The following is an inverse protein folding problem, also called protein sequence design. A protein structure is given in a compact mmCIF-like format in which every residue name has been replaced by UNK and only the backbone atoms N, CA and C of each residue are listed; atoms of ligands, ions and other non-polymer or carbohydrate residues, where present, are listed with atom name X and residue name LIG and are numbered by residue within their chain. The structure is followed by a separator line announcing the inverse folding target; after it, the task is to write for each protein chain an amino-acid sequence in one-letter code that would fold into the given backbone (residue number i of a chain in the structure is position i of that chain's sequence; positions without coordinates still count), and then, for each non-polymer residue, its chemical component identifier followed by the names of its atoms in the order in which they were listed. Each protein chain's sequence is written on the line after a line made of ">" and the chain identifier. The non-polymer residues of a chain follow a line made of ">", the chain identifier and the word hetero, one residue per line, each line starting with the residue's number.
data_IF_596592663898
#
_entry.id   IF_596592663898
#
_cell.length_a   1.000
_cell.length_b   1.000
_cell.length_c   1.000
_cell.angle_alpha   90.00
_cell.angle_beta   90.00
_cell.angle_gamma   90.00
#
_symmetry.space_group_name_H-M   'P 1'
#
loop_
_entity.id
_entity.type
_entity.pdbx_description
1 polymer ?
#
# COMPACT_ATOMS: atom_id res chain seq x y z
N UNK A 1 -26.41 -75.97 -12.64
CA UNK A 1 -25.95 -75.65 -14.66
C UNK A 1 -25.91 -74.40 -13.96
N UNK A 2 -24.36 -74.15 -14.73
CA UNK A 2 -22.92 -72.96 -14.41
C UNK A 2 -23.83 -71.83 -15.62
N UNK A 3 -23.54 -70.48 -15.02
CA UNK A 3 -23.62 -69.79 -15.89
C UNK A 3 -22.83 -68.44 -15.49
N UNK A 4 -21.17 -68.78 -15.58
CA UNK A 4 -20.21 -67.57 -16.24
C UNK A 4 -20.42 -66.75 -16.46
N UNK A 5 -20.64 -65.29 -15.85
CA UNK A 5 -20.59 -64.13 -16.30
C UNK A 5 -19.10 -63.32 -16.16
N UNK A 6 -18.68 -63.04 -17.43
CA UNK A 6 -17.38 -62.92 -17.42
C UNK A 6 -17.69 -61.44 -17.79
N UNK A 7 -17.02 -60.72 -16.55
CA UNK A 7 -16.84 -58.64 -17.15
C UNK A 7 -15.80 -58.19 -17.44
N UNK A 8 -15.02 -57.67 -18.03
CA UNK A 8 -13.92 -57.14 -18.82
C UNK A 8 -12.80 -56.58 -17.45
N UNK A 9 -11.71 -56.55 -17.62
CA UNK A 9 -10.33 -56.32 -17.45
C UNK A 9 -10.76 -54.72 -17.74
N UNK A 10 -10.33 -53.71 -17.31
CA UNK A 10 -10.03 -52.44 -17.79
C UNK A 10 -8.46 -52.40 -18.68
N UNK A 11 -8.29 -51.36 -19.62
CA UNK A 11 -7.56 -51.65 -19.84
C UNK A 11 -6.03 -50.82 -19.19
N UNK A 12 -4.70 -51.14 -19.47
CA UNK A 12 -3.51 -50.17 -18.83
C UNK A 12 -3.29 -49.37 -19.27
N UNK A 13 -2.56 -48.11 -18.25
CA UNK A 13 -2.43 -46.87 -18.65
C UNK A 13 -1.20 -46.45 -19.35
N UNK A 14 -1.45 -45.66 -19.93
CA UNK A 14 -0.04 -44.95 -21.51
C UNK A 14 0.83 -44.56 -20.62
N UNK A 15 1.72 -45.28 -21.32
CA UNK A 15 3.35 -44.94 -20.84
C UNK A 15 3.75 -43.62 -21.42
N UNK A 16 4.81 -42.98 -20.52
CA UNK A 16 5.29 -41.94 -21.01
C UNK A 16 5.76 -41.92 -22.45
N UNK A 17 5.38 -40.53 -22.56
CA UNK A 17 5.94 -39.62 -24.00
C UNK A 17 7.11 -39.29 -23.71
N UNK A 18 8.14 -39.87 -24.33
CA UNK A 18 9.64 -39.11 -24.49
C UNK A 18 10.01 -38.42 -25.70
N UNK A 19 10.06 -36.62 -25.09
CA UNK A 19 10.00 -35.99 -25.87
C UNK A 19 11.83 -35.60 -26.52
N UNK A 20 11.84 -35.83 -27.57
CA UNK A 20 13.40 -35.52 -28.31
C UNK A 20 14.16 -34.68 -27.63
N UNK A 21 15.42 -34.86 -27.90
CA UNK A 21 16.29 -33.54 -27.49
C UNK A 21 16.72 -32.99 -28.55
N UNK A 22 16.66 -31.50 -28.57
CA UNK A 22 17.18 -30.75 -29.59
C UNK A 22 18.36 -30.09 -29.38
N UNK A 23 19.08 -29.72 -30.72
CA UNK A 23 20.88 -29.71 -30.92
C UNK A 23 21.18 -28.69 -29.91
N UNK A 24 23.16 -28.71 -29.72
CA UNK A 24 23.73 -27.88 -28.90
C UNK A 24 24.11 -27.14 -29.71
N UNK A 25 23.80 -25.51 -29.64
CA UNK A 25 24.84 -24.67 -30.01
C UNK A 25 26.14 -24.66 -29.63
N UNK A 26 26.84 -24.73 -30.24
CA UNK A 26 28.38 -24.26 -30.09
C UNK A 26 28.88 -22.60 -29.50
N UNK A 27 29.48 -22.72 -28.74
CA UNK A 27 30.21 -21.08 -28.43
C UNK A 27 31.19 -21.60 -27.76
N UNK A 28 32.74 -21.89 -28.26
CA UNK A 28 34.10 -21.65 -27.45
C UNK A 28 34.06 -20.30 -26.41
N UNK A 29 34.74 -20.83 -25.46
CA UNK A 29 35.06 -19.95 -24.57
C UNK A 29 36.11 -18.81 -24.38
N UNK A 30 36.53 -17.57 -23.85
CA UNK A 30 37.75 -17.22 -22.86
C UNK A 30 37.65 -16.88 -21.85
N UNK A 31 38.39 -17.04 -20.92
CA UNK A 31 38.57 -16.74 -20.08
C UNK A 31 40.24 -15.68 -19.54
N UNK A 32 40.17 -15.19 -18.19
CA UNK A 32 40.41 -13.61 -18.35
C UNK A 32 41.77 -13.01 -17.85
N UNK A 33 41.79 -11.48 -18.00
CA UNK A 33 42.71 -10.79 -17.31
C UNK A 33 42.10 -9.66 -17.04
N UNK A 34 41.68 -8.48 -15.94
CA UNK A 34 42.74 -8.26 -15.00
C UNK A 34 44.14 -6.91 -14.85
N UNK A 35 43.15 -6.32 -14.13
CA UNK A 35 44.47 -5.06 -13.77
C UNK A 35 44.89 -4.04 -14.07
N UNK A 36 44.85 -2.79 -13.60
CA UNK A 36 45.64 -1.52 -13.22
C UNK A 36 45.23 -0.30 -14.47
N UNK A 37 45.26 1.04 -14.45
CA UNK A 37 45.34 1.42 -13.15
C UNK A 37 45.71 2.72 -13.62
N UNK A 38 45.25 3.87 -13.00
CA UNK A 38 45.76 5.68 -13.22
C UNK A 38 45.12 6.76 -13.99
N UNK A 39 44.96 7.78 -13.85
CA UNK A 39 44.47 8.98 -14.76
C UNK A 39 46.10 9.65 -14.48
N UNK A 40 46.18 11.16 -15.28
CA UNK A 40 44.84 12.06 -15.62
C UNK A 40 45.03 12.69 -17.23
N UNK A 41 44.36 14.24 -16.82
CA UNK A 41 45.02 15.41 -17.72
C UNK A 41 43.35 14.63 -19.27
N UNK A 42 43.73 15.91 -20.03
CA UNK A 42 43.64 17.19 -20.19
C UNK A 42 42.36 17.58 -20.60
N UNK A 43 41.48 18.95 -20.54
CA UNK A 43 41.61 20.45 -19.76
C UNK A 43 40.93 21.67 -20.44
N UNK A 44 40.91 22.38 -19.62
CA UNK A 44 40.40 23.70 -19.38
C UNK A 44 40.50 24.23 -18.23
N UNK A 45 41.30 25.21 -17.67
CA UNK A 45 41.38 26.37 -17.34
C UNK A 45 40.16 27.32 -17.39
N UNK A 46 38.97 28.04 -17.10
CA UNK A 46 38.70 29.47 -17.24
C UNK A 46 38.80 30.49 -15.45
N UNK A 47 40.03 31.39 -15.56
CA UNK A 47 39.78 31.80 -14.20
C UNK A 47 38.49 32.81 -13.83
N UNK A 48 38.66 33.41 -12.46
CA UNK A 48 37.89 34.37 -12.25
C UNK A 48 38.48 35.74 -12.88
N UNK A 49 38.28 36.58 -13.05
CA UNK A 49 38.36 38.10 -13.56
C UNK A 49 37.20 38.84 -12.75
N UNK A 50 37.34 39.48 -11.56
CA UNK A 50 36.34 40.54 -11.06
C UNK A 50 36.88 41.92 -12.20
N UNK A 51 35.78 42.93 -12.22
CA UNK A 51 35.99 44.19 -12.88
C UNK A 51 35.39 45.02 -11.63
N UNK A 52 36.38 45.50 -10.75
CA UNK A 52 36.03 46.46 -9.77
C UNK A 52 35.56 48.25 -11.13
N UNK A 53 33.90 48.14 -10.67
CA UNK A 53 33.95 49.84 -10.95
C UNK A 53 31.95 49.14 -10.91
N UNK A 54 31.40 50.17 -10.00
CA UNK A 54 29.43 50.27 -10.52
C UNK A 54 29.44 51.10 -9.87
N UNK A 55 28.69 52.39 -10.90
CA UNK A 55 27.94 53.80 -10.65
C UNK A 55 26.78 53.34 -10.14
N UNK A 56 26.87 54.38 -9.10
CA UNK A 56 25.99 55.02 -7.69
C UNK A 56 24.11 54.84 -8.73
N UNK A 57 23.63 54.17 -9.52
CA UNK A 57 22.11 53.55 -9.38
C UNK A 57 21.35 52.71 -9.93
N UNK A 58 21.34 51.36 -8.96
CA UNK A 58 20.70 50.46 -9.13
C UNK A 58 19.84 49.54 -8.13
N UNK A 59 19.61 50.62 -6.80
CA UNK A 59 19.49 49.85 -5.66
C UNK A 59 18.31 49.05 -6.13
N UNK A 60 17.28 49.99 -6.61
CA UNK A 60 15.81 49.42 -6.64
C UNK A 60 15.38 48.50 -7.27
N UNK A 61 15.98 47.89 -8.62
CA UNK A 61 15.06 46.17 -8.95
C UNK A 61 15.23 45.37 -8.63
N UNK A 62 16.26 45.30 -7.50
CA UNK A 62 17.49 43.91 -6.54
C UNK A 62 16.18 43.55 -5.32
N UNK A 63 15.40 44.30 -4.58
CA UNK A 63 14.90 43.81 -3.88
C UNK A 63 13.27 43.89 -4.19
N UNK A 64 12.89 43.81 -5.77
CA UNK A 64 11.60 43.44 -6.50
C UNK A 64 11.32 41.48 -6.97
N UNK A 65 12.66 41.27 -7.31
CA UNK A 65 12.82 40.22 -7.54
C UNK A 65 13.40 39.41 -6.43
N UNK A 66 14.05 39.76 -5.51
CA UNK A 66 13.76 38.68 -3.94
C UNK A 66 12.22 38.46 -3.14
N UNK A 67 11.49 39.86 -3.79
CA UNK A 67 10.79 39.78 -2.84
C UNK A 67 9.23 38.69 -3.50
N UNK A 68 9.21 37.97 -4.91
CA UNK A 68 8.77 37.68 -5.65
C UNK A 68 8.86 35.96 -5.15
N UNK A 69 10.23 35.77 -5.38
CA UNK A 69 10.62 34.65 -4.31
C UNK A 69 10.57 34.38 -3.08
N UNK A 70 9.84 35.08 -1.85
CA UNK A 70 9.61 34.84 -1.00
C UNK A 70 8.24 34.26 -0.59
N UNK A 71 7.17 35.38 -1.89
CA UNK A 71 5.53 35.24 -1.55
C UNK A 71 5.42 33.77 -2.58
N UNK A 72 6.14 33.07 -2.70
CA UNK A 72 5.76 31.80 -3.82
C UNK A 72 6.12 30.72 -2.85
N UNK A 73 7.35 30.98 -1.75
CA UNK A 73 7.40 30.00 -0.77
C UNK A 73 6.50 29.61 0.47
N UNK A 74 5.50 30.73 0.66
CA UNK A 74 4.73 30.78 1.65
C UNK A 74 3.34 30.17 1.17
N UNK A 75 3.19 29.62 0.32
CA UNK A 75 1.63 29.03 -0.62
C UNK A 75 1.77 27.18 -0.49
N UNK A 76 2.94 26.68 -0.45
CA UNK A 76 2.74 25.59 -0.23
C UNK A 76 2.59 24.87 0.84
N UNK A 77 1.91 25.51 1.89
CA UNK A 77 1.55 24.81 2.79
C UNK A 77 0.31 23.71 3.01
N UNK A 78 0.42 22.74 2.12
CA UNK A 78 -0.62 21.66 1.83
C UNK A 78 -1.31 20.95 3.30
N UNK A 79 -2.77 21.36 3.55
CA UNK A 79 -2.71 20.77 4.24
C UNK A 79 -3.22 18.96 4.22
N UNK A 80 -2.97 18.69 5.52
CA UNK A 80 -3.25 17.15 5.57
C UNK A 80 -4.10 16.68 6.69
N UNK A 81 -4.85 16.88 5.85
CA UNK A 81 -6.24 15.67 6.40
C UNK A 81 -6.08 14.85 8.03
N UNK A 82 -6.47 14.21 8.46
CA UNK A 82 -6.47 13.55 9.48
C UNK A 82 -6.30 12.07 8.69
N UNK A 83 -4.91 11.32 8.60
CA UNK A 83 -4.63 10.26 7.73
C UNK A 83 -4.13 9.26 8.88
N UNK A 84 -4.74 7.99 8.64
CA UNK A 84 -3.88 6.67 8.90
C UNK A 84 -3.29 6.35 8.90
N UNK A 85 -2.16 6.53 9.84
CA UNK A 85 -0.35 5.89 9.88
C UNK A 85 -0.19 4.44 9.97
N UNK A 86 -0.27 3.60 8.53
CA UNK A 86 0.09 2.30 8.58
C UNK A 86 1.96 1.98 8.70
N UNK A 87 2.10 1.18 9.67
CA UNK A 87 3.41 1.28 9.75
C UNK A 87 3.37 -0.71 10.17
N UNK A 88 4.90 -0.94 9.85
CA UNK A 88 5.01 -2.58 9.83
C UNK A 88 6.37 -3.05 10.58
N UNK A 89 6.00 -3.88 12.06
CA UNK A 89 6.69 -3.52 13.21
C UNK A 89 7.50 -5.04 13.10
N UNK A 90 7.01 -5.72 12.23
CA UNK A 90 7.87 -7.07 11.87
C UNK A 90 7.19 -7.47 10.85
N UNK A 91 8.04 -8.49 9.60
CA UNK A 91 9.73 -8.61 10.19
C UNK A 91 10.30 -7.40 9.77
N UNK A 92 11.39 -7.58 10.28
CA UNK A 92 12.65 -6.39 9.81
C UNK A 92 13.12 -6.27 8.25
N UNK A 93 13.06 -7.44 8.54
CA UNK A 93 13.42 -7.33 6.36
C UNK A 93 12.37 -6.62 5.40
N UNK A 94 11.16 -6.85 5.43
CA UNK A 94 10.58 -6.19 5.21
C UNK A 94 10.43 -4.29 5.25
N UNK A 95 10.83 -4.17 6.28
CA UNK A 95 11.05 -2.58 6.69
C UNK A 95 11.83 -2.09 5.81
N UNK A 96 13.18 -3.13 5.63
CA UNK A 96 13.90 -2.35 5.22
C UNK A 96 14.16 -2.62 3.07
N UNK A 97 13.54 -3.57 2.78
CA UNK A 97 13.13 -4.02 1.12
C UNK A 97 11.67 -2.67 1.18
N UNK A 98 10.10 -2.29 2.06
CA UNK A 98 10.11 -1.27 2.03
C UNK A 98 10.28 0.23 1.72
N UNK A 99 11.57 0.48 2.13
CA UNK A 99 12.23 1.62 2.72
C UNK A 99 13.06 1.60 1.27
N UNK A 100 13.54 0.61 0.98
CA UNK A 100 14.31 0.40 -0.86
C UNK A 100 13.61 0.55 -1.97
N UNK A 101 12.11 0.44 -1.57
CA UNK A 101 11.07 0.51 -2.71
C UNK A 101 10.57 2.05 -2.84
N UNK A 102 10.67 2.87 -1.50
CA UNK A 102 10.09 4.21 -1.44
C UNK A 102 8.62 4.18 -1.00
N UNK A 103 8.28 3.35 0.13
CA UNK A 103 7.02 2.83 0.72
C UNK A 103 6.24 4.07 1.73
N UNK A 104 7.45 4.62 2.02
CA UNK A 104 7.20 5.48 3.67
C UNK A 104 7.18 6.90 3.14
N UNK A 105 6.68 7.54 4.31
CA UNK A 105 6.43 9.36 3.83
C UNK A 105 7.57 9.91 4.96
N UNK A 106 8.63 9.95 3.81
CA UNK A 106 9.84 11.29 4.52
C UNK A 106 9.60 12.20 5.82
N UNK A 107 8.60 12.50 6.03
CA UNK A 107 8.09 13.53 6.61
C UNK A 107 7.24 12.84 8.02
N UNK A 108 7.02 11.95 7.95
CA UNK A 108 6.21 10.70 8.94
C UNK A 108 6.74 9.76 9.46
N UNK A 109 8.14 9.56 9.07
CA UNK A 109 8.51 8.59 9.54
C UNK A 109 8.42 7.00 8.67
N UNK A 110 8.17 5.88 9.52
CA UNK A 110 8.39 4.41 8.82
C UNK A 110 6.93 4.30 8.78
N UNK A 111 5.60 5.74 8.03
CA UNK A 111 4.84 5.24 7.59
C UNK A 111 4.66 4.73 6.09
N UNK A 112 3.65 4.00 5.72
CA UNK A 112 3.18 3.73 4.29
C UNK A 112 2.43 4.65 3.99
N UNK A 113 2.66 4.98 2.73
CA UNK A 113 1.49 6.02 2.01
C UNK A 113 0.49 5.02 1.23
N UNK A 114 -0.29 5.81 1.76
CA UNK A 114 -1.88 5.30 1.13
C UNK A 114 -3.31 6.39 1.22
N UNK A 115 -4.29 5.83 1.56
CA UNK A 115 -5.41 6.78 1.30
C UNK A 115 -6.45 5.78 2.48
N UNK A 116 -6.68 7.28 3.58
CA UNK A 116 -7.74 6.34 4.55
C UNK A 116 -9.03 6.39 3.95
N UNK A 117 -10.01 5.66 4.32
CA UNK A 117 -11.24 5.63 4.59
C UNK A 117 -12.25 6.22 4.98
N UNK A 118 -13.24 7.28 4.51
CA UNK A 118 -14.55 7.48 5.11
C UNK A 118 -15.28 7.40 5.74
N UNK A 119 -15.68 5.97 6.10
CA UNK A 119 -16.49 4.96 6.66
C UNK A 119 -15.31 3.92 7.64
N UNK A 120 -15.83 3.40 8.89
CA UNK A 120 -14.98 2.66 10.05
C UNK A 120 -14.06 3.70 10.33
N UNK A 121 -14.41 4.82 10.82
CA UNK A 121 -13.35 5.55 11.23
C UNK A 121 -13.26 4.86 12.98
N UNK A 122 -11.90 4.77 13.35
CA UNK A 122 -11.52 4.90 14.82
C UNK A 122 -11.75 6.07 15.32
N UNK A 123 -11.67 6.04 16.93
CA UNK A 123 -12.02 6.99 17.80
C UNK A 123 -10.55 7.23 17.79
N UNK A 124 -9.89 9.00 17.48
CA UNK A 124 -9.06 10.02 17.56
C UNK A 124 -7.81 9.02 18.59
N UNK A 125 -6.62 9.14 18.41
CA UNK A 125 -5.39 8.59 19.34
C UNK A 125 -5.52 7.31 19.61
N UNK A 126 -6.66 6.62 19.02
CA UNK A 126 -6.34 5.05 19.02
C UNK A 126 -5.24 4.33 17.84
N UNK A 127 -4.47 3.63 18.95
CA UNK A 127 -3.46 2.81 18.16
C UNK A 127 -3.81 1.43 18.10
N UNK A 128 -3.96 0.79 16.70
CA UNK A 128 -4.38 -0.74 16.54
C UNK A 128 -2.91 -1.36 15.78
N UNK A 129 -2.73 -2.28 17.21
CA UNK A 129 -1.50 -3.08 16.07
C UNK A 129 -2.22 -4.73 16.23
N UNK A 130 -1.99 -5.50 15.47
CA UNK A 130 -2.69 -6.79 14.86
C UNK A 130 -1.58 -7.35 14.16
N UNK A 131 -1.71 -8.62 13.74
CA UNK A 131 -1.28 -9.68 12.61
C UNK A 131 -2.30 -9.47 11.58
N UNK A 132 -0.86 -9.00 10.49
CA UNK A 132 -1.86 -9.37 8.73
C UNK A 132 -2.28 -11.06 8.36
N UNK A 133 -3.14 -11.02 7.85
CA UNK A 133 -3.91 -12.15 7.23
C UNK A 133 -3.99 -11.81 5.60
N UNK A 134 -3.89 -13.04 5.34
CA UNK A 134 -4.11 -12.46 3.14
C UNK A 134 -3.64 -14.07 3.20
N UNK A 135 -4.96 -14.57 2.14
CA UNK A 135 -5.61 -15.73 1.12
C UNK A 135 -5.34 -15.14 0.05
N UNK A 136 -4.68 -15.49 -1.42
CA UNK A 136 -4.52 -15.22 -2.43
C UNK A 136 -6.54 -15.78 -2.92
N UNK A 137 -7.35 -14.85 -3.93
CA UNK A 137 -8.35 -14.93 -4.18
C UNK A 137 -7.91 -14.91 -5.55
N UNK A 138 -8.10 -15.93 -6.52
CA UNK A 138 -8.12 -16.31 -7.60
C UNK A 138 -9.08 -15.34 -8.67
N UNK A 139 -7.91 -14.99 -9.74
CA UNK A 139 -8.27 -13.76 -11.04
C UNK A 139 -9.41 -14.61 -11.69
N UNK A 140 -9.71 -13.29 -12.54
CA UNK A 140 -11.20 -13.80 -13.07
C UNK A 140 -11.00 -13.16 -14.53
N UNK A 141 -11.78 -13.40 -15.33
CA UNK A 141 -11.30 -13.09 -16.43
C UNK A 141 -11.79 -11.24 -16.56
N UNK A 142 -12.11 -10.41 -15.28
CA UNK A 142 -12.78 -9.12 -15.69
C UNK A 142 -11.17 -8.39 -14.66
N UNK A 143 -10.16 -9.18 -13.66
CA UNK A 143 -9.51 -9.17 -12.83
C UNK A 143 -8.62 -9.61 -13.01
N UNK A 144 -7.04 -9.38 -12.94
CA UNK A 144 -5.40 -9.77 -12.87
C UNK A 144 -5.47 -10.77 -11.76
N UNK A 145 -6.04 -10.50 -10.65
CA UNK A 145 -5.81 -10.67 -8.97
C UNK A 145 -7.83 -11.35 -8.35
N UNK A 146 -7.72 -11.39 -7.74
CA UNK A 146 -9.00 -11.89 -7.12
C UNK A 146 -9.58 -10.92 -6.69
N UNK A 147 -10.58 -10.52 -6.02
CA UNK A 147 -11.85 -9.47 -5.96
C UNK A 147 -11.92 -9.10 -4.36
N UNK A 148 -11.73 -10.56 -3.72
CA UNK A 148 -12.39 -10.75 -1.96
C UNK A 148 -13.84 -10.22 -1.75
N UNK A 149 -14.63 -10.34 -2.82
CA UNK A 149 -15.96 -9.88 -2.78
C UNK A 149 -16.97 -10.87 -2.56
N UNK A 150 -16.69 -11.96 -1.93
CA UNK A 150 -17.28 -13.00 -1.21
C UNK A 150 -16.86 -13.42 0.05
N UNK A 151 -18.18 -14.03 0.87
CA UNK A 151 -17.91 -15.04 2.00
C UNK A 151 -16.98 -16.14 2.39
N UNK A 152 -16.79 -16.86 1.01
CA UNK A 152 -16.00 -17.94 0.84
C UNK A 152 -14.54 -17.53 0.79
N UNK A 153 -13.86 -16.44 1.50
CA UNK A 153 -13.25 -15.68 1.95
C UNK A 153 -12.73 -16.28 3.68
N UNK A 154 -13.69 -16.09 4.45
CA UNK A 154 -13.76 -15.72 5.46
C UNK A 154 -14.03 -17.68 5.70
N UNK A 155 -14.08 -18.13 5.05
CA UNK A 155 -14.03 -20.09 4.91
C UNK A 155 -12.52 -20.37 5.39
N UNK A 156 -11.84 -19.75 3.81
CA UNK A 156 -10.41 -20.67 3.76
C UNK A 156 -9.19 -19.79 5.09
N UNK A 157 -9.48 -18.68 6.09
CA UNK A 157 -8.84 -17.95 6.24
C UNK A 157 -9.54 -18.23 8.20
N UNK A 158 -10.60 -18.41 8.36
CA UNK A 158 -11.15 -18.94 9.80
C UNK A 158 -10.51 -19.60 10.47
N UNK A 159 -9.67 -20.78 9.97
CA UNK A 159 -8.84 -21.76 11.10
C UNK A 159 -7.75 -20.83 11.49
N UNK A 160 -6.71 -20.31 10.47
CA UNK A 160 -5.92 -19.01 10.96
C UNK A 160 -5.89 -17.77 12.08
N UNK A 161 -7.54 -17.58 11.85
CA UNK A 161 -7.78 -16.25 12.50
C UNK A 161 -8.15 -17.09 14.00
N UNK A 162 -8.60 -18.08 14.01
CA UNK A 162 -9.30 -19.02 15.07
C UNK A 162 -8.05 -19.43 15.78
N UNK A 163 -6.85 -19.70 15.38
CA UNK A 163 -5.66 -19.69 16.12
C UNK A 163 -5.58 -18.56 16.73
N UNK A 164 -5.32 -17.58 15.89
CA UNK A 164 -4.43 -16.60 16.16
C UNK A 164 -4.91 -15.83 17.53
N UNK A 165 -6.28 -15.37 17.91
CA UNK A 165 -7.03 -14.94 18.56
C UNK A 165 -7.29 -15.83 19.87
N UNK A 166 -7.04 -16.48 20.08
CA UNK A 166 -6.56 -17.98 20.93
C UNK A 166 -5.38 -17.10 22.00
N UNK A 167 -4.39 -16.53 21.05
CA UNK A 167 -3.30 -15.59 21.99
C UNK A 167 -3.73 -14.89 22.88
N UNK A 168 -4.76 -14.46 22.74
CA UNK A 168 -5.77 -13.41 23.98
C UNK A 168 -5.45 -13.94 25.29
N UNK A 169 -5.66 -15.31 25.37
CA UNK A 169 -5.95 -15.71 26.35
C UNK A 169 -4.62 -16.31 27.56
N UNK A 170 -3.73 -15.83 26.34
CA UNK A 170 -2.55 -15.78 27.21
C UNK A 170 -1.62 -14.76 26.91
N UNK A 171 -2.63 -13.38 27.05
CA UNK A 171 -2.23 -12.19 26.94
C UNK A 171 -1.22 -11.64 25.92
N UNK A 172 -1.25 -12.65 24.73
CA UNK A 172 -1.05 -12.28 23.50
C UNK A 172 -1.47 -11.04 22.85
N UNK A 173 -1.17 -10.60 21.61
CA UNK A 173 -1.71 -9.80 20.55
C UNK A 173 -2.60 -10.54 19.55
N UNK A 174 -4.42 -10.17 19.93
CA UNK A 174 -4.78 -11.05 19.20
C UNK A 174 -5.63 -10.22 17.93
N UNK A 175 -5.76 -9.08 17.70
CA UNK A 175 -5.81 -8.31 16.50
C UNK A 175 -5.75 -8.65 15.44
N UNK A 176 -6.48 -8.50 14.04
CA UNK A 176 -6.92 -9.06 12.86
C UNK A 176 -6.48 -8.24 11.80
N UNK A 177 -5.78 -7.94 11.00
CA UNK A 177 -5.79 -6.75 10.28
C UNK A 177 -6.04 -7.81 8.57
N UNK A 178 -7.09 -7.54 8.03
CA UNK A 178 -7.23 -7.98 6.79
C UNK A 178 -6.41 -7.71 5.13
N UNK A 179 -5.36 -8.06 4.54
CA UNK A 179 -5.32 -7.61 3.43
C UNK A 179 -5.97 -8.09 2.67
N UNK A 180 -6.39 -7.25 1.00
CA UNK A 180 -7.62 -7.76 0.69
C UNK A 180 -7.27 -7.13 -0.86
N UNK A 181 -7.69 -7.74 -1.71
CA UNK A 181 -7.35 -7.31 -3.13
C UNK A 181 -8.62 -5.97 -3.89
N UNK A 182 -7.67 -4.73 -4.54
CA UNK A 182 -8.75 -4.14 -4.87
C UNK A 182 -9.67 -4.56 -5.91
N UNK A 183 -10.61 -4.81 -6.48
CA UNK A 183 -11.46 -5.33 -8.04
C UNK A 183 -12.68 -5.03 -7.93
N UNK A 184 -13.44 -5.94 -8.20
CA UNK A 184 -15.09 -5.56 -9.10
C UNK A 184 -16.16 -5.00 -8.18
N UNK A 185 -15.99 -5.01 -7.23
CA UNK A 185 -16.69 -4.35 -6.18
C UNK A 185 -16.36 -3.54 -5.12
N UNK A 186 -17.29 -2.48 -4.67
CA UNK A 186 -16.75 -1.22 -3.86
C UNK A 186 -16.02 -1.71 -2.36
N UNK A 187 -15.53 -0.91 -2.17
CA UNK A 187 -14.37 -0.73 -1.01
C UNK A 187 -15.20 -0.90 0.32
N UNK A 188 -16.35 -0.44 0.35
CA UNK A 188 -17.36 -0.45 1.56
C UNK A 188 -17.94 -2.29 1.31
N UNK A 189 -18.32 -2.60 0.80
CA UNK A 189 -18.46 -4.54 0.34
C UNK A 189 -17.57 -5.11 1.03
N UNK A 190 -16.41 -4.91 0.53
CA UNK A 190 -14.95 -5.48 0.63
C UNK A 190 -14.76 -5.77 2.22
N UNK A 191 -15.14 -4.59 2.91
CA UNK A 191 -14.46 -3.83 4.18
C UNK A 191 -15.55 -4.27 4.77
N UNK A 192 -16.86 -4.45 4.44
CA UNK A 192 -17.88 -5.17 5.88
C UNK A 192 -17.72 -6.82 5.60
N UNK A 193 -17.35 -7.47 4.58
CA UNK A 193 -17.14 -8.72 4.40
C UNK A 193 -16.16 -8.95 5.26
N UNK A 194 -14.91 -8.61 5.39
CA UNK A 194 -13.69 -8.54 6.16
C UNK A 194 -13.91 -8.14 7.51
N UNK A 195 -15.21 -7.33 8.32
CA UNK A 195 -15.35 -7.37 9.32
C UNK A 195 -16.80 -8.26 9.70
N UNK A 196 -17.02 -8.56 8.89
CA UNK A 196 -17.80 -10.41 9.43
C UNK A 196 -17.12 -11.33 9.51
N UNK A 197 -16.23 -11.56 8.96
CA UNK A 197 -15.30 -12.65 8.88
C UNK A 197 -14.25 -12.65 9.89
N UNK A 198 -14.75 -11.11 10.97
CA UNK A 198 -13.80 -10.79 12.21
C UNK A 198 -12.20 -10.32 12.40
N UNK A 199 -12.31 -9.51 10.83
CA UNK A 199 -11.25 -8.66 11.34
C UNK A 199 -11.48 -7.48 12.11
N UNK A 200 -10.35 -6.90 12.74
CA UNK A 200 -10.22 -5.93 13.63
C UNK A 200 -9.65 -4.74 12.50
N UNK A 201 -9.39 -4.52 11.34
CA UNK A 201 -8.94 -3.63 10.22
C UNK A 201 -9.02 -4.19 8.96
N UNK A 202 -8.71 -3.34 7.92
CA UNK A 202 -8.81 -3.63 6.47
C UNK A 202 -7.35 -2.89 5.54
N UNK A 203 -6.82 -3.44 5.12
CA UNK A 203 -5.71 -2.95 3.99
C UNK A 203 -6.20 -3.35 2.52
N UNK A 204 -6.73 -2.51 1.76
CA UNK A 204 -6.83 -2.65 0.57
C UNK A 204 -5.89 -2.38 -0.24
N UNK A 205 -5.25 -3.30 -1.26
CA UNK A 205 -4.13 -3.21 -2.36
C UNK A 205 -4.32 -2.53 -3.91
N UNK A 206 -3.97 -1.64 -4.36
CA UNK A 206 -4.18 -1.30 -5.63
C UNK A 206 -3.60 -2.48 -6.84
N UNK A 207 -4.93 -3.61 -6.83
CA UNK A 207 -4.32 -4.49 -8.14
C UNK A 207 -5.20 -4.18 -9.32
N UNK A 208 -6.09 -3.11 -9.26
CA UNK A 208 -6.69 -2.56 -10.39
C UNK A 208 -5.95 -2.52 -11.76
N UNK A 209 -6.52 -2.21 -13.18
CA UNK A 209 -6.16 -2.16 -13.75
C UNK A 209 -5.23 -0.67 -14.52
N UNK A 210 -5.72 0.04 -13.40
CA UNK A 210 -5.40 1.25 -13.36
C UNK A 210 -3.85 1.98 -12.70
N UNK A 211 -3.13 0.61 -11.87
CA UNK A 211 -2.17 0.66 -11.45
C UNK A 211 -1.60 2.01 -10.84
N UNK A 212 -2.40 2.49 -9.69
CA UNK A 212 -2.32 3.80 -9.54
C UNK A 212 -0.74 3.83 -8.86
N UNK A 213 -0.27 5.10 -8.54
CA UNK A 213 0.97 5.61 -7.83
C UNK A 213 0.64 5.70 -6.73
N UNK A 214 1.90 5.74 -5.57
CA UNK A 214 1.48 6.43 -4.49
C UNK A 214 1.09 7.47 -4.16
N UNK A 215 1.57 8.58 -4.94
CA UNK A 215 1.06 9.88 -4.90
C UNK A 215 -0.27 10.10 -5.77
N UNK A 216 -0.99 9.38 -6.83
CA UNK A 216 -1.82 9.31 -6.63
C UNK A 216 -3.58 8.98 -5.61
N UNK A 217 -2.85 7.44 -5.42
CA UNK A 217 -3.52 6.92 -3.79
C UNK A 217 -3.67 8.08 -2.97
N UNK A 218 -2.85 8.42 -2.42
CA UNK A 218 -2.84 9.64 -1.29
C UNK A 218 -3.84 10.53 -1.60
N UNK A 219 -3.48 11.43 -2.49
CA UNK A 219 -3.70 12.49 -3.10
C UNK A 219 -5.41 12.72 -3.72
N UNK A 220 -5.76 11.78 -4.87
CA UNK A 220 -6.54 11.90 -6.06
C UNK A 220 -7.56 10.94 -5.49
N UNK A 221 -7.27 9.83 -4.53
CA UNK A 221 -8.62 8.36 -4.27
C UNK A 221 -8.77 8.58 -2.98
N UNK A 222 -10.16 8.38 -2.47
CA UNK A 222 -10.62 8.59 -1.06
C UNK A 222 -11.60 7.30 -1.21
N UNK A 223 -11.34 6.22 -0.15
CA UNK A 223 -12.28 5.34 -0.24
C UNK A 223 -13.87 5.40 0.63
N UNK A 224 -14.50 6.22 -0.66
CA UNK A 224 -16.10 6.54 -0.33
C UNK A 224 -16.85 5.42 -0.11
N UNK A 225 -17.73 5.65 0.80
CA UNK A 225 -19.02 4.80 1.27
C UNK A 225 -19.41 4.91 -0.22
N UNK A 226 -20.59 3.36 -0.26
CA UNK A 226 -21.01 3.72 -1.16
C UNK A 226 -22.91 3.81 -0.92
N UNK A 227 -22.70 4.43 -0.09
CA UNK A 227 -24.37 4.71 0.57
C UNK A 227 -24.64 3.14 1.76
N UNK A 228 -23.85 2.18 1.79
CA UNK A 228 -23.87 0.65 2.70
C UNK A 228 -23.17 1.52 3.74
N UNK A 229 -22.69 1.92 3.91
CA UNK A 229 -21.18 1.78 5.07
C UNK A 229 -21.70 2.20 5.94
N UNK A 230 -22.31 2.38 6.59
CA UNK A 230 -23.16 2.72 7.88
C UNK A 230 -23.06 1.49 9.12
N UNK A 231 -22.73 0.13 8.66
CA UNK A 231 -22.70 -0.66 9.49
C UNK A 231 -20.93 -1.07 9.36
N UNK A 232 -20.19 -0.48 9.01
CA UNK A 232 -18.93 -1.08 8.92
C UNK A 232 -18.19 0.39 9.60
N UNK A 233 -17.80 -0.51 11.03
CA UNK A 233 -16.77 -0.16 12.37
C UNK A 233 -15.63 -0.55 12.38
N UNK A 234 -15.21 -0.93 11.69
CA UNK A 234 -13.26 -1.17 11.19
C UNK A 234 -12.19 -0.60 10.29
N UNK A 235 -11.73 0.42 10.83
CA UNK A 235 -10.57 0.89 10.06
C UNK A 235 -10.48 -0.01 8.91
N UNK A 236 -10.44 1.33 7.55
CA UNK A 236 -10.12 0.59 6.57
C UNK A 236 -8.70 1.74 5.83
N UNK A 237 -7.64 1.53 4.97
CA UNK A 237 -6.56 1.68 4.11
C UNK A 237 -6.14 1.18 3.25
N UNK A 238 -6.41 2.29 1.94
CA UNK A 238 -5.90 2.08 0.43
C UNK A 238 -4.44 2.00 0.16
N UNK A 239 -3.49 1.05 -0.08
CA UNK A 239 -2.08 1.18 -0.01
C UNK A 239 -1.85 0.38 -1.52
N UNK A 240 -0.48 1.38 -2.23
CA UNK A 240 -0.17 0.87 -3.51
C UNK A 240 0.06 -0.26 -4.36
N UNK A 241 0.04 -1.26 -4.96
CA UNK A 241 0.44 -2.26 -5.51
C UNK A 241 1.81 -2.78 -5.55
N UNK A 242 2.37 -1.93 -5.19
CA UNK A 242 4.29 -2.31 -5.18
C UNK A 242 4.11 -2.48 -3.76
N UNK A 243 3.49 -1.28 -2.83
CA UNK A 243 4.14 -1.53 -1.55
C UNK A 243 2.94 -3.01 -1.08
N UNK A 244 2.17 -2.99 -1.41
CA UNK A 244 1.14 -4.30 -0.80
C UNK A 244 1.82 -5.53 -1.49
N UNK A 245 2.11 -5.87 -2.81
CA UNK A 245 3.03 -6.91 -3.27
C UNK A 245 4.01 -7.17 -2.50
N UNK A 246 4.79 -6.51 -2.23
CA UNK A 246 5.99 -6.67 -0.74
C UNK A 246 5.67 -7.22 0.61
N UNK A 247 4.43 -6.82 1.07
CA UNK A 247 3.81 -7.21 2.27
C UNK A 247 2.72 -8.60 2.12
N UNK A 248 2.56 -8.94 0.62
CA UNK A 248 1.71 -9.86 1.07
C UNK A 248 2.69 -11.36 0.91
N UNK A 249 3.33 -11.43 0.07
CA UNK A 249 4.65 -11.96 -0.60
C UNK A 249 5.18 -12.32 0.96
N UNK A 250 5.70 -11.44 1.66
CA UNK A 250 5.80 -11.97 3.13
C UNK A 250 4.96 -11.97 4.55
N UNK A 251 3.68 -11.99 4.04
CA UNK A 251 2.48 -12.92 4.59
C UNK A 251 2.64 -13.88 4.27
N UNK A 252 2.16 -14.35 2.58
CA UNK A 252 2.60 -15.96 1.84
C UNK A 252 3.59 -16.83 2.54
N UNK A 253 4.91 -16.00 2.60
CA UNK A 253 6.39 -16.98 2.52
C UNK A 253 6.41 -16.88 4.30
N UNK A 254 5.85 -15.76 5.01
CA UNK A 254 5.97 -15.84 6.45
C UNK A 254 5.49 -16.31 7.19
N UNK A 255 4.21 -17.14 6.55
CA UNK A 255 2.81 -17.94 7.20
C UNK A 255 3.20 -18.54 8.66
N UNK A 256 4.78 -18.98 8.96
CA UNK A 256 5.14 -20.26 9.47
C UNK A 256 6.02 -19.46 10.68
N UNK A 257 7.20 -18.93 10.33
CA UNK A 257 8.40 -18.16 10.88
C UNK A 257 8.29 -17.06 11.80
N UNK A 258 7.92 -15.99 11.26
CA UNK A 258 7.54 -14.70 11.66
C UNK A 258 6.75 -13.68 11.09
N UNK A 259 5.24 -13.73 11.97
CA UNK A 259 4.33 -12.64 11.54
C UNK A 259 4.35 -11.51 11.08
N UNK A 260 3.49 -10.89 10.26
CA UNK A 260 4.02 -9.60 9.55
C UNK A 260 2.98 -9.16 10.63
N UNK A 261 3.29 -8.06 11.69
CA UNK A 261 2.88 -7.40 12.55
C UNK A 261 2.92 -5.65 12.00
N UNK A 262 1.44 -4.98 12.21
CA UNK A 262 1.23 -3.75 11.73
C UNK A 262 1.12 -3.16 13.06
N UNK A 263 0.85 -1.37 12.65
CA UNK A 263 0.65 -0.84 13.79
C UNK A 263 -0.52 0.01 12.81
N UNK A 264 -1.39 0.75 12.92
CA UNK A 264 -2.12 1.87 12.11
C UNK A 264 -3.09 2.93 13.69
N UNK A 265 -2.60 3.71 13.39
CA UNK A 265 -3.01 4.91 14.15
C UNK A 265 -3.63 6.13 13.63
N UNK A 266 -4.51 6.95 14.32
CA UNK A 266 -5.50 7.78 13.88
C UNK A 266 -5.06 9.05 14.56
N UNK A 267 -4.26 9.72 14.48
CA UNK A 267 -3.50 10.99 14.66
C UNK A 267 -3.98 12.04 14.13
N UNK A 268 -4.66 13.02 15.41
CA UNK A 268 -5.21 14.50 14.54
C UNK A 268 -3.64 15.06 14.48
N UNK A 269 -3.77 15.59 13.31
CA UNK A 269 -2.54 16.40 13.09
C UNK A 269 -2.44 17.55 14.11
N UNK A 270 -1.29 17.87 14.70
CA UNK A 270 -1.29 18.72 16.21
C UNK A 270 -0.42 20.06 15.96
N UNK A 271 -0.71 20.55 14.69
CA UNK A 271 -0.19 21.53 13.81
C UNK A 271 -1.07 23.06 14.38
N UNK A 272 -0.50 23.78 14.83
CA UNK A 272 -1.16 25.29 14.84
C UNK A 272 -0.72 26.55 14.27
N UNK A 273 -1.70 27.38 13.37
CA UNK A 273 -3.28 26.99 13.68
C UNK A 273 -3.94 25.53 13.26
N UNK A 274 -4.45 25.21 13.57
CA UNK A 274 -5.55 24.23 12.70
C UNK A 274 -6.45 24.60 12.03
N UNK A 275 -6.29 24.79 10.68
CA UNK A 275 -7.32 24.66 10.03
C UNK A 275 -7.99 23.61 9.69
N UNK A 276 -10.16 24.09 9.59
CA UNK A 276 -11.24 23.27 9.56
C UNK A 276 -11.43 23.99 8.42
N UNK A 277 -11.94 22.76 7.54
CA UNK A 277 -13.12 22.83 6.52
C UNK A 277 -14.57 22.76 7.17
N UNK A 278 -15.42 23.48 6.91
CA UNK A 278 -16.93 22.86 7.31
C UNK A 278 -17.35 22.76 5.75
N UNK A 279 -17.75 21.83 5.36
CA UNK A 279 -18.44 21.31 4.30
C UNK A 279 -20.15 21.76 4.45
N UNK A 280 -20.55 22.46 4.23
CA UNK A 280 -22.58 22.71 4.50
C UNK A 280 -23.06 22.34 3.60
N UNK A 281 -24.54 21.66 3.41
CA UNK A 281 -25.26 21.57 2.08
C UNK A 281 -26.05 22.63 2.27
N UNK A 282 -26.54 23.87 1.14
CA UNK A 282 -27.02 24.61 1.17
C UNK A 282 -28.54 24.61 0.93
N UNK A 283 -28.79 23.40 0.91
CA UNK A 283 -30.54 22.70 1.03
C UNK A 283 -31.06 22.48 2.39
N UNK A 284 -29.98 22.17 3.56
CA UNK A 284 -30.40 21.74 4.93
C UNK A 284 -30.64 23.13 5.90
N UNK A 285 -31.85 22.63 6.21
CA UNK A 285 -32.11 23.90 7.64
C UNK A 285 -31.51 24.39 8.20
N UNK A 286 -30.47 23.42 9.06
CA UNK A 286 -29.13 24.02 9.91
C UNK A 286 -27.90 25.09 9.12
N UNK A 287 -28.03 24.63 7.68
CA UNK A 287 -26.84 25.11 7.30
C UNK A 287 -26.83 26.71 7.12
N UNK A 288 -28.89 27.48 6.66
CA UNK A 288 -29.38 28.37 6.39
C UNK A 288 -28.68 29.39 7.69
N UNK A 289 -28.59 28.78 8.71
CA UNK A 289 -28.48 29.22 10.40
C UNK A 289 -27.20 30.26 9.98
N UNK A 290 -26.54 29.62 9.60
CA UNK A 290 -24.77 29.76 9.42
C UNK A 290 -24.35 30.73 8.30
N UNK A 291 -25.23 30.81 7.08
CA UNK A 291 -25.04 31.93 6.19
C UNK A 291 -25.56 33.55 6.23
N UNK A 292 -25.82 33.53 7.69
CA UNK A 292 -27.03 34.27 8.17
C UNK A 292 -26.76 35.50 9.03
N UNK A 293 -25.65 35.16 9.48
CA UNK A 293 -24.34 35.29 10.55
C UNK A 293 -23.08 37.18 10.17
#
# INVERSE_FOLDING_TARGET
>A
MSTHSLSAMPPPPPGPLQLAAAPQSRRRGRRPEARHAASPASLLSFALCLPVSLPHRAYCLRHVFLGCLGLFALLWNSGQLASAQLRIQSPKHLIEELKGAGAFEEQAGETIIGSTASFGTPAYGTVLRGKAFYVPDPATERVDSGSHCTPAYCEKIKNEVDQWKKSEATGGPSKVIFFLDRGICTFATKVRIAQACGADAAVVVDRGVSGWSRSYIRFNVIMSDDGTGQDINIPSVLISRADGQLILDAIIAGAGDEPVLLEMEWNIPNRWPVAVEFWTDPGERQSKCILTQ
#
